data_IF_894476665062
#
_entry.id   IF_894476665062
#
_cell.length_a   1.000
_cell.length_b   1.000
_cell.length_c   1.000
_cell.angle_alpha   90.00
_cell.angle_beta   90.00
_cell.angle_gamma   90.00
#
_symmetry.space_group_name_H-M   'P 1'
#
loop_
_entity.id
_entity.type
_entity.pdbx_description
1 polymer ?
#
# COMPACT_ATOMS: atom_id res chain seq x y z
N UNK A 1 -14.08 8.59 15.71
CA UNK A 1 -13.09 8.29 14.46
C UNK A 1 -12.21 9.40 14.37
N UNK A 2 -10.78 9.12 15.09
CA UNK A 2 -10.04 10.42 14.83
C UNK A 2 -9.67 10.79 13.30
N UNK A 3 -9.18 11.69 13.59
CA UNK A 3 -8.88 12.76 12.42
C UNK A 3 -8.16 12.50 11.54
N UNK A 4 -6.87 12.02 11.54
CA UNK A 4 -5.81 11.12 11.12
C UNK A 4 -6.16 9.69 10.34
N UNK A 5 -6.95 8.82 10.80
CA UNK A 5 -7.57 7.52 9.87
C UNK A 5 -8.63 8.45 8.58
N UNK A 6 -9.44 9.32 8.97
CA UNK A 6 -10.07 10.22 8.07
C UNK A 6 -9.15 10.50 6.48
N UNK A 7 -8.25 11.16 7.26
CA UNK A 7 -7.11 11.44 6.23
C UNK A 7 -6.77 10.30 5.42
N UNK A 8 -6.03 9.07 6.07
CA UNK A 8 -5.61 8.40 5.16
C UNK A 8 -6.80 7.56 4.27
N UNK A 9 -7.95 7.22 4.52
CA UNK A 9 -8.93 7.47 3.60
C UNK A 9 -9.23 7.93 2.53
N UNK A 10 -9.02 9.11 2.64
CA UNK A 10 -9.11 10.00 1.86
C UNK A 10 -8.05 9.95 0.50
N UNK A 11 -6.67 9.73 1.48
CA UNK A 11 -5.86 9.22 0.46
C UNK A 11 -5.74 8.35 -0.27
N UNK A 12 -6.13 7.12 0.05
CA UNK A 12 -6.55 5.73 -0.17
C UNK A 12 -7.38 5.81 -1.82
N UNK A 13 -8.77 6.86 -1.20
CA UNK A 13 -9.78 6.94 -2.69
C UNK A 13 -9.15 7.55 -3.70
N UNK A 14 -7.95 8.86 -3.19
CA UNK A 14 -7.75 9.09 -4.42
C UNK A 14 -6.75 8.79 -5.04
N UNK A 15 -6.04 7.56 -4.38
CA UNK A 15 -5.20 6.90 -4.93
C UNK A 15 -5.69 6.18 -5.72
N UNK A 16 -6.89 5.81 -5.67
CA UNK A 16 -8.06 4.99 -6.99
C UNK A 16 -8.25 6.03 -8.05
N UNK A 17 -8.82 7.18 -7.58
CA UNK A 17 -9.10 8.12 -8.43
C UNK A 17 -8.00 8.41 -9.53
N UNK A 18 -6.89 8.21 -9.37
CA UNK A 18 -5.76 8.62 -10.02
C UNK A 18 -5.15 7.32 -11.39
N UNK A 19 -5.43 6.39 -10.42
CA UNK A 19 -5.87 5.17 -11.04
C UNK A 19 -6.69 4.96 -12.29
N UNK A 20 -8.00 5.30 -12.10
CA UNK A 20 -8.74 5.67 -12.64
C UNK A 20 -8.79 6.68 -14.25
N UNK A 21 -8.12 7.67 -13.64
CA UNK A 21 -7.56 8.56 -14.73
C UNK A 21 -6.01 8.27 -15.74
N UNK A 22 -5.53 7.44 -15.16
CA UNK A 22 -4.21 6.39 -16.42
C UNK A 22 -3.55 6.94 -15.30
N UNK A 23 -3.08 7.78 -14.68
CA UNK A 23 -1.89 8.33 -14.15
C UNK A 23 -1.80 7.70 -12.90
N UNK A 24 -0.96 6.14 -13.26
CA UNK A 24 -0.13 5.26 -12.50
C UNK A 24 0.90 6.06 -11.39
N UNK A 25 1.48 6.52 -12.02
CA UNK A 25 2.79 7.00 -11.61
C UNK A 25 2.83 7.91 -10.50
N UNK A 26 1.54 8.45 -10.23
CA UNK A 26 1.00 9.65 -9.78
C UNK A 26 0.42 9.16 -8.18
N UNK A 27 -0.86 7.69 -8.66
CA UNK A 27 -1.06 7.27 -8.02
C UNK A 27 -0.11 6.22 -6.73
N UNK A 28 0.67 5.92 -7.54
CA UNK A 28 1.98 5.03 -6.70
C UNK A 28 2.79 6.35 -5.51
N UNK A 29 3.33 7.11 -5.98
CA UNK A 29 4.09 7.94 -5.11
C UNK A 29 3.20 8.61 -4.45
N UNK A 30 1.90 9.16 -4.71
CA UNK A 30 1.25 9.53 -3.52
C UNK A 30 1.13 8.30 -2.39
N UNK A 31 0.85 7.25 -2.56
CA UNK A 31 0.70 6.37 -1.56
C UNK A 31 2.10 6.01 -0.63
N UNK A 32 3.20 5.89 -1.49
CA UNK A 32 4.67 5.57 -1.50
C UNK A 32 5.06 6.87 -0.38
N UNK A 33 4.69 8.15 -0.49
CA UNK A 33 5.25 9.23 0.04
C UNK A 33 4.45 9.66 1.42
N UNK A 34 2.85 9.20 1.30
CA UNK A 34 2.03 9.03 2.70
C UNK A 34 2.64 7.82 3.92
N UNK A 35 3.04 6.86 3.32
CA UNK A 35 3.57 5.57 3.73
C UNK A 35 5.35 6.29 4.36
N UNK A 36 6.16 6.78 3.63
CA UNK A 36 7.08 7.49 4.68
C UNK A 36 6.86 8.18 5.37
N UNK A 37 5.90 8.82 5.69
CA UNK A 37 5.82 9.88 6.39
C UNK A 37 5.13 9.49 7.68
N UNK A 38 4.07 8.37 7.38
CA UNK A 38 3.41 8.02 9.14
C UNK A 38 2.97 6.67 8.48
N UNK A 39 3.99 5.72 8.49
CA UNK A 39 3.96 4.36 8.44
C UNK A 39 2.74 3.72 9.06
N UNK A 40 2.43 3.86 10.54
CA UNK A 40 1.67 3.28 11.61
C UNK A 40 -0.11 3.81 10.85
N UNK A 41 -0.52 4.70 10.49
CA UNK A 41 -1.47 5.22 10.12
C UNK A 41 -1.87 4.58 9.00
N UNK A 42 -0.84 3.84 8.13
CA UNK A 42 -1.25 3.34 6.69
C UNK A 42 -1.41 2.02 6.54
N UNK A 43 -1.37 1.43 7.74
CA UNK A 43 -1.58 -0.38 7.85
C UNK A 43 -2.65 -0.52 8.11
N UNK A 44 -3.67 -0.37 6.84
CA UNK A 44 -4.89 -0.87 6.80
C UNK A 44 -5.26 -1.34 5.23
N UNK A 45 -5.49 -2.86 5.97
CA UNK A 45 -5.94 -3.55 4.47
C UNK A 45 -5.93 -2.87 3.49
N UNK A 46 -7.43 -2.04 3.29
CA UNK A 46 -7.23 -1.42 2.08
C UNK A 46 -6.84 -0.38 1.37
N UNK A 47 -5.64 0.14 1.86
CA UNK A 47 -4.74 0.81 1.50
C UNK A 47 -3.30 -0.06 0.89
N UNK A 48 -2.60 -0.92 2.20
CA UNK A 48 -1.67 -1.64 1.28
C UNK A 48 -2.75 -2.60 0.38
N UNK A 49 -3.47 -3.21 0.01
CA UNK A 49 -4.14 -4.11 -1.53
C UNK A 49 -4.13 -2.35 -2.31
N UNK A 50 -4.49 -1.27 -2.11
CA UNK A 50 -4.13 -0.63 -3.26
C UNK A 50 -2.99 -0.35 -4.00
N UNK A 51 -1.91 -0.04 -2.98
CA UNK A 51 -0.47 0.12 -3.39
C UNK A 51 0.28 -1.29 -3.76
N UNK A 52 0.00 -2.37 -3.29
CA UNK A 52 0.41 -3.56 -3.89
C UNK A 52 -0.09 -4.06 -5.33
N UNK A 53 -1.43 -4.05 -5.20
CA UNK A 53 -2.22 -3.39 -6.70
C UNK A 53 -1.58 -2.83 -8.13
N UNK A 54 -1.34 -1.31 -7.12
CA UNK A 54 -0.41 -0.29 -8.03
C UNK A 54 0.77 -0.86 -8.46
N UNK A 55 1.30 -1.84 -7.66
CA UNK A 55 2.62 -1.71 -7.51
C UNK A 55 2.71 -3.20 -9.18
N UNK A 56 1.97 -4.16 -9.07
CA UNK A 56 1.49 -4.93 -9.92
C UNK A 56 1.19 -4.52 -11.45
N UNK A 57 0.87 -3.48 -11.43
CA UNK A 57 0.04 -2.53 -12.98
C UNK A 57 1.26 -1.50 -13.36
N UNK A 58 2.17 -1.03 -12.43
CA UNK A 58 3.12 -0.48 -13.48
C UNK A 58 4.61 -0.81 -12.72
N UNK A 59 5.19 -1.70 -12.06
CA UNK A 59 6.16 -2.39 -12.14
C UNK A 59 6.46 -3.61 -12.49
N UNK A 60 7.78 -3.77 -13.40
CA UNK A 60 8.24 -5.83 -13.08
C UNK A 60 9.26 -5.84 -11.43
N UNK A 61 9.30 -4.81 -11.15
CA UNK A 61 9.64 -4.83 -9.48
C UNK A 61 8.82 -4.90 -8.71
N UNK A 62 7.58 -5.52 -8.76
CA UNK A 62 6.27 -5.13 -7.73
C UNK A 62 6.41 -6.49 -6.45
N UNK A 63 7.39 -7.50 -6.94
CA UNK A 63 7.71 -8.69 -6.11
C UNK A 63 8.70 -7.76 -5.16
N UNK A 64 9.47 -7.22 -5.42
CA UNK A 64 10.68 -6.70 -4.24
C UNK A 64 10.10 -5.39 -3.44
N UNK A 65 9.02 -4.79 -4.21
CA UNK A 65 8.61 -3.16 -3.41
C UNK A 65 7.44 -4.25 -2.72
N UNK A 66 6.45 -5.33 -2.76
CA UNK A 66 5.61 -5.85 -2.08
C UNK A 66 6.68 -6.74 -0.59
N UNK A 67 7.86 -7.27 -0.85
CA UNK A 67 8.29 -7.60 0.25
C UNK A 67 9.35 -6.49 1.01
N UNK A 68 9.63 -5.01 0.35
CA UNK A 68 9.72 -3.97 1.44
C UNK A 68 8.83 -3.83 2.29
N UNK A 69 7.56 -3.59 1.60
CA UNK A 69 6.18 -3.54 2.28
C UNK A 69 6.23 -4.19 3.72
N UNK A 70 6.31 -5.70 3.28
CA UNK A 70 5.94 -6.60 4.08
C UNK A 70 7.05 -6.18 5.49
N UNK A 71 8.17 -5.91 5.03
CA UNK A 71 9.08 -5.57 6.10
C UNK A 71 9.10 -4.30 7.08
N UNK A 72 8.13 -3.35 5.92
CA UNK A 72 7.34 -2.40 6.90
C UNK A 72 6.04 -2.37 8.09
N UNK A 73 5.80 -3.37 7.26
CA UNK A 73 4.09 -3.84 8.00
C UNK A 73 4.32 -4.41 9.49
N UNK A 74 5.67 -5.79 9.12
CA UNK A 74 5.96 -6.50 10.32
C UNK A 74 7.03 -5.70 11.11
N UNK A 75 7.73 -4.03 11.06
CA UNK A 75 8.07 -3.96 12.12
C UNK A 75 6.92 -2.74 13.11
N UNK A 76 6.50 -2.33 12.29
CA UNK A 76 5.19 -1.36 12.96
C UNK A 76 3.32 -2.22 13.29
N UNK A 77 3.26 -3.24 12.89
CA UNK A 77 2.18 -3.93 13.72
C UNK A 77 2.31 -5.34 14.18
N UNK A 78 3.43 -5.91 13.70
CA UNK A 78 3.45 -6.92 14.14
C UNK A 78 2.98 -7.64 13.60
N UNK A 79 2.81 -9.43 14.24
CA UNK A 79 2.61 -10.44 14.09
C UNK A 79 0.82 -10.71 13.52
N UNK A 80 0.07 -9.89 14.15
CA UNK A 80 -1.42 -9.82 13.81
C UNK A 80 -2.26 -9.52 12.55
N UNK A 81 -0.90 -8.92 12.09
CA UNK A 81 -1.44 -8.00 10.61
C UNK A 81 -2.06 -9.05 9.14
N UNK A 82 -2.89 -9.03 8.72
CA UNK A 82 -3.42 -9.93 7.70
C UNK A 82 -2.45 -9.62 6.75
N UNK A 83 -1.49 -10.27 6.51
CA UNK A 83 -0.55 -10.31 5.29
C UNK A 83 -1.29 -10.73 3.89
N UNK A 84 -2.60 -11.20 3.64
CA UNK A 84 -3.25 -11.25 2.06
C UNK A 84 -3.38 -9.74 1.49
N UNK A 85 -3.60 -9.12 2.39
CA UNK A 85 -3.81 -7.44 1.86
C UNK A 85 -2.44 -7.24 0.96
N UNK A 86 -1.38 -7.70 1.09
CA UNK A 86 -0.17 -7.42 0.69
C UNK A 86 0.08 -8.12 -0.68
N UNK A 87 -0.59 -9.08 -1.35
CA UNK A 87 -0.87 -9.67 -2.78
C UNK A 87 0.41 -10.35 -2.64
N UNK A 88 0.47 -11.32 -1.49
CA UNK A 88 1.90 -11.85 -2.12
C UNK A 88 1.57 -13.47 -2.62
N UNK A 89 2.35 -13.92 -3.79
CA UNK A 89 2.21 -15.07 -4.38
C UNK A 89 2.98 -15.46 -3.84
N UNK A 90 2.12 -17.29 -3.49
CA UNK A 90 3.31 -18.07 -2.87
C UNK A 90 4.67 -18.28 -4.31
N UNK A 91 6.03 -18.99 -3.34
CA UNK A 91 7.03 -18.76 -4.30
C UNK A 91 6.91 -20.38 -5.38
N UNK A 92 6.75 -19.85 -6.92
CA UNK A 92 6.68 -21.38 -7.24
C UNK A 92 8.31 -21.84 -7.22
N UNK A 93 8.07 -23.15 -6.27
CA UNK A 93 8.72 -24.55 -5.45
C UNK A 93 8.88 -25.37 -7.36
#
# INVERSE_FOLDING_TARGET
>A
MDLPFIVMQFINNMAVCLLYLGRLSESVHLLESTMQGDPALCLHEGYLFNVCTLYELQSSEAAAKKRSMLRLVAKHAGDGFNVASLKLQPAKT
#
